data_IF_428968798621
#
_entry.id   IF_428968798621
#
_cell.length_a   1.000
_cell.length_b   1.000
_cell.length_c   1.000
_cell.angle_alpha   90.00
_cell.angle_beta   90.00
_cell.angle_gamma   90.00
#
_symmetry.space_group_name_H-M   'P 1'
#
loop_
_entity.id
_entity.type
_entity.pdbx_description
1 polymer ?
#
# COMPACT_ATOMS: atom_id res chain seq x y z
N UNK A 1 18.52 -13.32 23.35
CA UNK A 1 17.51 -12.63 24.25
C UNK A 1 16.11 -13.52 24.29
N UNK A 2 15.92 -13.89 25.64
CA UNK A 2 14.70 -14.87 25.73
C UNK A 2 13.09 -13.93 25.18
N UNK A 3 12.96 -14.67 24.15
CA UNK A 3 11.46 -13.76 23.49
C UNK A 3 10.44 -14.46 24.84
N UNK A 4 9.91 -13.48 24.77
CA UNK A 4 8.36 -13.90 25.46
C UNK A 4 7.56 -15.50 25.26
N UNK A 5 7.77 -16.72 25.64
CA UNK A 5 7.06 -17.54 25.36
C UNK A 5 5.47 -16.97 24.28
N UNK A 6 5.92 -16.96 22.96
CA UNK A 6 4.19 -16.64 22.65
C UNK A 6 3.25 -17.60 22.80
N UNK A 7 1.86 -17.33 23.51
CA UNK A 7 0.69 -17.98 23.21
C UNK A 7 0.83 -18.69 21.96
N UNK A 8 0.09 -19.73 22.01
CA UNK A 8 -0.27 -20.24 20.79
C UNK A 8 -1.70 -19.73 20.03
N UNK A 9 -1.57 -19.22 18.84
CA UNK A 9 -2.86 -18.43 18.17
C UNK A 9 -3.45 -19.19 17.52
N UNK A 10 -4.94 -18.80 16.86
CA UNK A 10 -5.64 -19.38 15.47
C UNK A 10 -6.48 -18.41 15.52
N UNK A 11 -6.36 -18.35 14.01
CA UNK A 11 -7.69 -17.68 12.94
C UNK A 11 -8.13 -18.55 11.65
N UNK A 12 -8.87 -17.70 11.42
CA UNK A 12 -9.68 -17.83 10.01
C UNK A 12 -8.74 -16.90 9.13
N UNK A 13 -7.68 -18.05 8.31
CA UNK A 13 -7.46 -17.00 7.43
C UNK A 13 -7.61 -16.79 6.12
N UNK A 14 -8.62 -17.38 5.63
CA UNK A 14 -9.84 -16.78 4.42
C UNK A 14 -10.65 -15.71 4.67
N UNK A 15 -11.24 -14.78 3.26
CA UNK A 15 -12.62 -13.96 4.00
C UNK A 15 -13.42 -14.23 4.40
N UNK A 16 -14.57 -13.46 5.48
CA UNK A 16 -15.71 -13.77 5.89
C UNK A 16 -17.32 -14.32 4.64
N UNK A 17 -17.72 -15.72 4.51
CA UNK A 17 -18.61 -15.63 4.19
C UNK A 17 -18.35 -17.44 3.52
N UNK A 18 -19.48 -17.45 2.48
CA UNK A 18 -19.19 -19.29 1.84
C UNK A 18 -18.26 -19.29 0.94
N UNK A 19 -17.94 -19.63 1.05
CA UNK A 19 -16.54 -20.55 -0.50
C UNK A 19 -16.55 -21.67 -0.17
N UNK A 20 -15.68 -22.23 -1.78
CA UNK A 20 -15.28 -23.70 -1.73
C UNK A 20 -14.15 -24.01 -1.03
N UNK A 21 -13.28 -23.49 -0.40
CA UNK A 21 -12.41 -23.63 0.73
C UNK A 21 -12.53 -22.46 1.95
N UNK A 22 -12.27 -22.96 3.14
CA UNK A 22 -11.79 -22.51 4.23
C UNK A 22 -10.48 -22.78 4.66
N UNK A 23 -9.86 -21.97 5.54
CA UNK A 23 -7.78 -21.93 6.06
C UNK A 23 -8.41 -21.02 7.39
N UNK A 24 -7.98 -22.56 8.30
CA UNK A 24 -7.70 -22.08 9.46
C UNK A 24 -6.32 -21.97 10.05
N UNK A 25 -5.50 -21.08 10.62
CA UNK A 25 -4.46 -21.35 10.66
C UNK A 25 -3.94 -20.58 11.89
N UNK A 26 -2.89 -21.45 12.68
CA UNK A 26 -2.70 -21.67 14.34
C UNK A 26 -1.46 -21.79 13.79
N UNK A 27 -0.67 -21.11 14.81
CA UNK A 27 1.18 -20.98 14.72
C UNK A 27 1.27 -20.66 16.64
N UNK A 28 2.39 -21.57 16.72
CA UNK A 28 3.20 -21.85 18.30
C UNK A 28 3.23 -23.20 18.57
N UNK A 29 4.12 -23.40 19.67
CA UNK A 29 4.34 -24.69 20.22
C UNK A 29 3.46 -25.47 20.44
N UNK A 30 2.33 -25.37 20.62
CA UNK A 30 0.81 -26.14 20.99
C UNK A 30 0.11 -26.51 19.52
N UNK A 31 0.35 -25.59 18.32
CA UNK A 31 -0.15 -26.12 17.38
C UNK A 31 -0.20 -27.07 16.42
N UNK A 32 0.40 -28.49 16.50
CA UNK A 32 0.53 -29.59 16.50
C UNK A 32 -0.66 -30.37 17.33
N UNK A 33 -0.34 -30.04 18.62
CA UNK A 33 -1.04 -31.00 18.97
C UNK A 33 -2.42 -30.41 19.67
N UNK A 34 -2.94 -28.89 19.24
CA UNK A 34 -4.34 -28.60 19.06
C UNK A 34 -5.10 -29.37 17.90
N UNK A 35 -4.18 -29.36 16.94
CA UNK A 35 -4.43 -29.94 15.92
C UNK A 35 -4.88 -31.40 15.88
N UNK A 36 -4.11 -31.84 16.48
CA UNK A 36 -4.14 -33.80 16.60
C UNK A 36 -5.77 -33.79 17.67
N UNK A 37 -5.81 -33.23 18.72
CA UNK A 37 -7.30 -33.27 18.87
C UNK A 37 -8.30 -33.35 18.29
N UNK A 38 -8.53 -32.70 17.17
CA UNK A 38 -9.57 -32.61 16.18
C UNK A 38 -9.35 -33.53 15.21
N UNK A 39 -8.56 -34.93 15.40
CA UNK A 39 -8.37 -35.76 14.32
C UNK A 39 -9.19 -37.11 15.24
N UNK A 40 -9.60 -37.67 13.95
CA UNK A 40 -10.38 -39.37 14.89
C UNK A 40 -8.96 -40.13 14.94
N UNK A 41 -7.53 -39.50 14.40
CA UNK A 41 -6.69 -40.94 15.00
C UNK A 41 -5.98 -40.13 15.97
N UNK A 42 -6.01 -39.19 16.21
CA UNK A 42 -5.69 -38.34 17.48
C UNK A 42 -4.15 -38.09 17.88
N UNK A 43 -3.61 -39.21 18.39
CA UNK A 43 -2.40 -39.10 19.25
C UNK A 43 -0.99 -39.84 18.52
N UNK A 44 -1.43 -40.36 17.66
CA UNK A 44 -0.69 -41.82 16.88
C UNK A 44 -0.61 -41.18 15.12
N UNK A 45 -1.02 -39.72 15.08
CA UNK A 45 -1.01 -39.21 13.61
C UNK A 45 0.53 -38.13 13.33
N UNK A 46 1.31 -38.91 12.60
CA UNK A 46 2.93 -38.10 12.59
C UNK A 46 2.30 -37.33 11.22
N UNK A 47 2.58 -36.20 11.27
CA UNK A 47 2.76 -35.31 9.99
C UNK A 47 4.03 -35.42 9.54
N UNK A 48 4.28 -35.13 8.11
CA UNK A 48 5.66 -34.60 7.38
C UNK A 48 5.57 -33.31 7.39
N UNK A 49 6.64 -32.75 7.77
CA UNK A 49 6.66 -31.40 7.26
C UNK A 49 6.35 -30.98 6.17
N UNK A 50 5.66 -29.85 5.97
CA UNK A 50 5.58 -29.11 3.96
C UNK A 50 4.95 -30.16 3.30
N UNK A 51 4.29 -31.31 3.69
CA UNK A 51 3.00 -31.89 2.84
C UNK A 51 1.68 -32.05 4.15
N UNK A 52 0.99 -31.58 2.45
CA UNK A 52 -0.59 -31.96 2.90
C UNK A 52 -1.15 -33.46 2.96
N UNK A 53 -1.90 -33.06 4.00
CA UNK A 53 -2.21 -34.74 3.99
C UNK A 53 -4.25 -34.74 4.40
N UNK A 54 -5.13 -35.64 3.75
CA UNK A 54 -5.92 -35.42 3.88
C UNK A 54 -6.67 -36.21 5.24
N UNK A 55 -7.48 -35.84 6.25
CA UNK A 55 -7.57 -35.92 7.37
C UNK A 55 -9.14 -35.71 7.87
N UNK A 56 -9.48 -36.87 8.72
CA UNK A 56 -11.24 -36.40 8.96
C UNK A 56 -11.16 -35.64 10.56
N UNK A 57 -12.46 -34.44 10.62
CA UNK A 57 -12.35 -33.43 11.60
C UNK A 57 -13.25 -34.47 12.20
N UNK A 58 -13.22 -34.61 14.18
CA UNK A 58 -14.16 -34.52 14.51
C UNK A 58 -14.24 -33.66 15.64
N UNK A 59 -14.94 -33.95 16.37
CA UNK A 59 -15.82 -33.07 17.77
C UNK A 59 -15.41 -33.86 18.57
N UNK A 60 -14.40 -33.65 19.54
CA UNK A 60 -13.78 -34.98 20.65
C UNK A 60 -14.37 -35.22 21.80
N UNK A 61 -15.21 -34.26 22.23
CA UNK A 61 -16.34 -34.49 22.42
C UNK A 61 -17.25 -35.49 22.85
N UNK A 62 -18.10 -35.10 21.55
CA UNK A 62 -18.97 -35.76 20.59
C UNK A 62 -18.87 -37.01 20.17
N UNK A 63 -17.99 -36.68 19.87
CA UNK A 63 -17.10 -37.93 18.38
C UNK A 63 -18.16 -37.82 16.98
N UNK A 64 -18.45 -36.52 16.68
CA UNK A 64 -18.90 -36.31 15.66
C UNK A 64 -18.41 -36.16 14.62
N UNK A 65 -18.22 -36.13 13.27
CA UNK A 65 -17.61 -35.13 12.23
C UNK A 65 -17.85 -34.61 12.26
N UNK A 66 -17.02 -33.38 12.02
CA UNK A 66 -17.28 -32.39 11.56
C UNK A 66 -17.70 -31.86 10.06
N UNK A 67 -15.93 -32.27 9.83
CA UNK A 67 -16.08 -32.02 8.39
C UNK A 67 -14.65 -33.19 7.76
N UNK A 68 -14.18 -32.91 6.57
CA UNK A 68 -12.97 -33.69 5.93
C UNK A 68 -12.15 -32.47 5.63
N UNK A 69 -10.44 -32.51 5.57
CA UNK A 69 -9.85 -31.39 5.74
C UNK A 69 -8.48 -31.86 5.46
N UNK A 70 -7.58 -30.75 4.34
CA UNK A 70 -6.64 -31.00 3.75
C UNK A 70 -5.52 -30.17 5.02
N UNK A 71 -4.45 -31.28 5.56
CA UNK A 71 -3.59 -30.31 6.69
C UNK A 71 -2.64 -30.01 6.19
N UNK A 72 -2.02 -28.92 6.23
CA UNK A 72 -0.49 -28.94 6.25
C UNK A 72 0.28 -28.50 7.39
N UNK A 73 1.42 -29.40 8.03
CA UNK A 73 2.12 -28.55 8.65
C UNK A 73 3.65 -27.78 8.57
N UNK A 74 3.92 -27.44 9.15
CA UNK A 74 5.34 -25.95 8.82
C UNK A 74 6.31 -26.23 9.88
N UNK A 75 6.91 -26.80 9.89
CA UNK A 75 7.92 -27.17 11.30
C UNK A 75 9.04 -25.97 11.65
N UNK A 76 8.92 -25.21 12.41
CA UNK A 76 9.97 -24.22 12.92
C UNK A 76 11.65 -24.63 13.03
N UNK A 77 12.30 -23.94 12.00
CA UNK A 77 12.08 -22.17 11.93
C UNK A 77 11.14 -21.95 10.51
N UNK A 78 11.31 -23.60 9.90
CA UNK A 78 10.66 -23.29 7.99
C UNK A 78 9.47 -23.10 7.98
N UNK A 79 8.64 -22.07 8.76
CA UNK A 79 7.15 -21.59 8.66
C UNK A 79 7.17 -20.19 8.26
N UNK A 80 5.99 -19.20 8.26
CA UNK A 80 5.74 -17.94 7.76
C UNK A 80 6.20 -17.09 9.14
N UNK A 81 5.60 -17.89 10.33
CA UNK A 81 5.93 -16.60 11.67
C UNK A 81 7.57 -17.42 12.13
N UNK A 82 7.84 -18.52 11.54
CA UNK A 82 9.32 -18.91 12.61
C UNK A 82 8.90 -20.26 13.31
N UNK A 83 8.00 -20.02 13.64
CA UNK A 83 7.14 -21.06 15.13
C UNK A 83 6.61 -22.19 14.09
N UNK A 84 6.22 -23.08 14.94
CA UNK A 84 5.46 -24.17 14.18
C UNK A 84 4.48 -23.75 13.91
N UNK A 85 3.25 -24.11 12.59
CA UNK A 85 2.65 -23.17 12.04
C UNK A 85 1.57 -25.00 11.39
N UNK A 86 0.39 -24.94 11.43
CA UNK A 86 -0.76 -25.88 11.01
C UNK A 86 -1.69 -24.68 10.16
N UNK A 87 -1.65 -25.14 8.86
CA UNK A 87 -3.28 -24.86 8.30
C UNK A 87 -4.23 -25.90 8.22
N UNK A 88 -5.71 -25.86 8.65
CA UNK A 88 -6.32 -26.81 8.30
C UNK A 88 -7.36 -25.91 7.09
N UNK A 89 -7.19 -26.79 5.82
CA UNK A 89 -7.99 -26.28 4.46
C UNK A 89 -9.24 -27.52 4.67
N UNK A 90 -11.05 -26.51 4.97
CA UNK A 90 -11.61 -27.44 5.07
C UNK A 90 -12.88 -26.83 4.13
N UNK A 91 -13.71 -27.26 4.23
CA UNK A 91 -15.07 -26.90 3.19
C UNK A 91 -15.43 -25.11 3.86
N UNK A 92 -15.53 -23.96 2.86
CA UNK A 92 -15.53 -22.77 3.34
C UNK A 92 -16.92 -21.96 3.95
N UNK A 93 -17.39 -23.27 5.17
CA UNK A 93 -18.90 -23.04 5.51
C UNK A 93 -18.29 -21.65 7.03
N UNK A 94 -19.22 -21.04 7.13
CA UNK A 94 -19.10 -19.88 8.56
C UNK A 94 -19.11 -20.64 9.98
N UNK A 95 -20.15 -21.60 9.87
CA UNK A 95 -20.17 -22.57 10.91
C UNK A 95 -19.27 -23.62 11.10
N UNK A 96 -18.92 -24.48 10.33
CA UNK A 96 -17.94 -24.93 10.22
C UNK A 96 -16.36 -24.51 10.71
N UNK A 97 -16.23 -23.35 10.40
CA UNK A 97 -15.02 -23.11 10.30
C UNK A 97 -15.02 -22.13 11.96
N UNK A 98 -16.17 -21.80 12.40
CA UNK A 98 -16.19 -21.06 13.54
C UNK A 98 -16.55 -22.18 14.85
N UNK A 99 -17.05 -23.54 15.14
CA UNK A 99 -16.96 -24.35 15.55
C UNK A 99 -15.48 -24.88 15.65
N UNK A 100 -15.19 -25.01 14.60
CA UNK A 100 -13.60 -25.55 15.07
C UNK A 100 -12.43 -24.52 15.42
N UNK A 101 -12.60 -22.87 15.17
CA UNK A 101 -11.94 -22.24 16.17
C UNK A 101 -12.15 -21.85 17.63
N UNK A 102 -13.65 -22.26 17.72
CA UNK A 102 -14.55 -22.56 19.25
C UNK A 102 -13.56 -23.45 19.70
N UNK A 103 -13.42 -25.32 19.24
CA UNK A 103 -12.69 -26.00 19.71
C UNK A 103 -11.16 -25.99 19.89
N UNK A 104 -10.57 -25.11 19.09
CA UNK A 104 -9.00 -24.55 18.95
C UNK A 104 -9.17 -23.84 20.31
N UNK A 105 -9.78 -22.98 20.26
CA UNK A 105 -10.01 -21.67 22.04
C UNK A 105 -9.96 -22.73 23.18
N UNK A 106 -10.79 -23.45 23.11
CA UNK A 106 -10.80 -24.39 24.51
C UNK A 106 -10.07 -25.48 24.86
N UNK A 107 -9.20 -25.34 23.52
CA UNK A 107 -7.93 -26.42 23.98
C UNK A 107 -6.89 -25.93 25.01
N UNK A 108 -6.62 -23.74 24.46
CA UNK A 108 -6.07 -23.01 25.15
C UNK A 108 -5.26 -22.26 23.97
N UNK A 109 -5.58 -22.66 23.21
CA UNK A 109 -5.69 -21.43 21.61
C UNK A 109 -6.33 -20.02 21.70
N UNK A 110 -5.48 -19.15 21.76
CA UNK A 110 -5.92 -18.00 21.50
C UNK A 110 -6.41 -17.42 20.14
N UNK A 111 -7.34 -16.39 19.99
CA UNK A 111 -7.56 -15.65 18.97
C UNK A 111 -6.80 -15.08 17.96
N UNK A 112 -6.33 -15.27 17.51
CA UNK A 112 -5.10 -14.03 16.94
C UNK A 112 -5.87 -12.73 16.62
N UNK A 113 -4.73 -11.67 17.04
CA UNK A 113 -5.10 -10.10 16.82
C UNK A 113 -4.63 -9.61 14.58
N UNK A 114 -5.38 -8.96 14.63
CA UNK A 114 -5.12 -8.02 13.20
C UNK A 114 -3.32 -8.21 13.01
N UNK A 115 -2.72 -8.66 12.13
CA UNK A 115 -1.49 -8.57 11.76
C UNK A 115 -0.93 -9.48 12.71
N UNK A 116 -1.27 -10.18 13.48
CA UNK A 116 -0.40 -11.04 14.46
C UNK A 116 0.64 -11.88 14.01
N UNK A 117 0.00 -12.78 12.85
CA UNK A 117 1.19 -13.74 12.27
C UNK A 117 2.15 -12.79 11.62
N UNK A 118 2.07 -11.70 10.66
CA UNK A 118 3.31 -10.97 10.38
C UNK A 118 3.86 -10.56 11.54
N UNK A 119 3.37 -9.98 12.18
CA UNK A 119 4.11 -9.42 13.49
C UNK A 119 5.32 -10.62 14.22
N UNK A 120 4.84 -11.46 14.68
CA UNK A 120 5.63 -12.96 14.89
C UNK A 120 6.23 -13.04 14.04
N UNK A 121 6.29 -12.96 12.80
CA UNK A 121 7.13 -13.62 11.51
C UNK A 121 8.31 -12.10 11.42
N UNK A 122 7.89 -11.22 11.86
CA UNK A 122 9.01 -10.33 11.78
C UNK A 122 9.89 -9.93 13.12
N UNK A 123 9.27 -10.13 14.33
CA UNK A 123 9.99 -10.53 15.84
C UNK A 123 10.57 -11.72 15.49
N UNK A 124 10.68 -13.07 15.20
CA UNK A 124 11.59 -13.77 14.59
C UNK A 124 12.10 -13.45 13.59
N UNK A 125 12.31 -12.39 12.84
CA UNK A 125 13.38 -12.38 12.04
C UNK A 125 12.99 -13.66 10.18
N UNK A 126 11.77 -13.70 9.98
CA UNK A 126 11.37 -14.15 9.07
C UNK A 126 11.58 -13.15 7.84
N UNK A 127 10.78 -12.02 8.11
CA UNK A 127 10.96 -10.66 7.27
C UNK A 127 11.06 -9.74 8.21
N UNK A 128 11.41 -8.56 7.05
CA UNK A 128 11.46 -6.95 7.77
C UNK A 128 10.84 -6.18 7.96
N UNK A 129 10.42 -5.04 8.31
CA UNK A 129 9.09 -4.27 8.41
C UNK A 129 8.57 -3.98 7.06
N UNK A 130 9.72 -3.74 5.90
CA UNK A 130 9.09 -3.42 4.61
C UNK A 130 8.30 -4.19 3.98
N UNK A 131 8.93 -5.40 4.22
CA UNK A 131 8.16 -7.22 3.51
C UNK A 131 6.98 -7.15 4.37
N UNK A 132 6.83 -6.87 5.47
CA UNK A 132 5.21 -6.73 6.56
C UNK A 132 4.33 -5.79 5.89
N UNK A 133 5.13 -4.88 5.87
CA UNK A 133 3.75 -3.95 4.72
C UNK A 133 3.59 -4.14 3.56
N UNK A 134 4.35 -4.93 2.70
CA UNK A 134 4.10 -5.15 1.46
C UNK A 134 3.01 -6.43 1.58
N UNK A 135 2.90 -6.84 1.88
CA UNK A 135 1.97 -7.97 2.58
C UNK A 135 0.41 -7.55 2.74
N UNK A 136 0.56 -6.72 3.22
CA UNK A 136 -0.65 -5.55 3.43
C UNK A 136 -0.64 -4.95 1.87
N UNK A 137 0.01 -3.75 1.28
CA UNK A 137 -0.05 -3.69 0.14
C UNK A 137 -0.65 -4.75 -1.03
N UNK A 138 0.30 -6.09 -1.16
CA UNK A 138 -0.38 -6.80 -1.93
C UNK A 138 -1.62 -7.45 -1.71
N UNK A 139 -2.32 -7.84 -0.50
CA UNK A 139 -3.44 -8.02 -0.30
C UNK A 139 -4.17 -6.93 -0.62
N UNK A 140 -4.44 -5.73 -0.84
CA UNK A 140 -5.12 -4.57 -1.39
C UNK A 140 -4.90 -4.03 -2.35
N UNK A 141 -4.23 -4.92 -3.64
CA UNK A 141 -3.96 -4.14 -4.58
C UNK A 141 -5.19 -4.43 -5.26
N UNK A 142 -5.56 -3.54 -5.89
CA UNK A 142 -6.76 -3.40 -6.88
C UNK A 142 -6.33 -3.32 -8.48
N UNK A 143 -4.49 -3.09 -8.65
CA UNK A 143 -4.31 -2.86 -10.18
C UNK A 143 -2.95 -4.30 -10.33
N UNK A 144 -2.38 -4.76 -10.96
CA UNK A 144 -1.33 -5.64 -11.76
C UNK A 144 -0.30 -4.30 -11.27
N UNK A 145 -0.03 -3.52 -11.48
CA UNK A 145 0.70 -2.45 -11.66
C UNK A 145 1.12 -2.48 -9.78
N UNK A 146 0.20 -2.08 -8.73
CA UNK A 146 0.22 -2.09 -7.75
C UNK A 146 0.99 -3.68 -7.07
N UNK A 147 0.11 -4.83 -7.69
CA UNK A 147 0.27 -6.13 -6.96
C UNK A 147 1.83 -6.58 -7.18
N UNK A 148 2.40 -6.21 -8.75
CA UNK A 148 3.97 -6.23 -8.93
C UNK A 148 4.66 -5.51 -8.14
N UNK A 149 4.38 -4.32 -7.73
CA UNK A 149 5.25 -3.73 -6.86
C UNK A 149 5.27 -4.17 -5.80
N UNK A 150 4.17 -4.61 -4.62
CA UNK A 150 3.95 -5.04 -3.62
C UNK A 150 5.09 -6.59 -3.45
N UNK A 151 4.78 -7.19 -4.72
CA UNK A 151 5.47 -8.41 -4.81
C UNK A 151 7.42 -8.09 -4.57
N UNK A 152 7.33 -7.13 -5.28
CA UNK A 152 8.82 -6.97 -5.42
C UNK A 152 9.62 -6.27 -4.28
N UNK A 153 9.12 -5.51 -3.09
CA UNK A 153 8.79 -5.09 -2.15
C UNK A 153 8.79 -6.34 -0.62
N UNK A 154 7.66 -7.57 -1.31
CA UNK A 154 7.90 -8.65 -0.30
C UNK A 154 8.89 -9.43 -0.61
N UNK A 155 9.84 -9.05 -1.62
CA UNK A 155 11.16 -9.60 -2.07
C UNK A 155 12.39 -9.20 -1.08
N UNK A 156 12.25 -8.17 -0.60
CA UNK A 156 13.05 -7.15 0.11
C UNK A 156 13.68 -6.63 -0.76
N UNK A 157 13.46 -5.88 -1.89
CA UNK A 157 14.43 -4.83 -2.94
C UNK A 157 14.93 -4.08 -2.17
N UNK A 158 13.89 -3.27 -1.36
CA UNK A 158 14.37 -2.07 -0.76
C UNK A 158 15.66 -2.54 0.08
N UNK A 159 15.21 -2.95 1.50
CA UNK A 159 16.11 -3.28 2.16
C UNK A 159 17.25 -3.90 1.65
N UNK A 160 17.53 -4.66 0.53
CA UNK A 160 19.05 -4.70 -0.46
C UNK A 160 19.31 -3.91 -0.76
N UNK A 161 18.97 -2.99 -1.33
CA UNK A 161 19.22 -1.66 -1.86
C UNK A 161 19.58 -0.50 -0.17
N UNK A 162 19.17 -0.84 0.62
CA UNK A 162 19.65 0.03 2.05
C UNK A 162 20.95 -0.53 2.94
N UNK A 163 21.04 -2.04 2.68
CA UNK A 163 21.90 -2.79 3.08
C UNK A 163 23.54 -2.02 3.03
N UNK A 164 23.91 -2.18 1.60
CA UNK A 164 24.98 -1.53 1.83
C UNK A 164 25.67 -0.41 2.16
N UNK A 165 24.21 0.72 2.56
CA UNK A 165 24.26 2.09 2.45
C UNK A 165 24.69 2.13 4.55
N UNK A 166 24.24 1.14 4.65
CA UNK A 166 23.95 0.79 6.43
C UNK A 166 25.49 0.43 6.81
N UNK A 167 25.75 -0.85 5.88
CA UNK A 167 27.38 -1.43 6.46
C UNK A 167 28.17 -0.33 6.33
N UNK A 168 27.96 -0.01 5.15
CA UNK A 168 29.17 1.47 4.86
C UNK A 168 29.43 2.73 5.58
N UNK A 169 27.64 2.74 6.37
CA UNK A 169 27.59 3.94 7.36
C UNK A 169 28.43 3.52 8.89
N UNK A 170 27.94 2.28 9.57
CA UNK A 170 28.35 1.61 10.75
C UNK A 170 30.40 1.62 10.33
N UNK A 171 30.86 1.10 9.00
CA UNK A 171 31.99 1.26 8.86
C UNK A 171 33.13 2.72 9.22
N UNK A 172 32.12 3.72 8.63
CA UNK A 172 32.08 4.76 9.35
C UNK A 172 32.21 5.32 10.23
N UNK A 173 31.44 5.22 10.86
CA UNK A 173 31.04 5.30 12.70
C UNK A 173 32.44 4.48 13.18
N UNK A 174 32.35 3.08 13.05
CA UNK A 174 33.71 2.48 13.36
C UNK A 174 35.29 3.14 13.44
N UNK A 175 35.21 4.07 12.25
CA UNK A 175 36.52 4.11 11.86
C UNK A 175 37.09 5.91 12.25
N UNK A 176 35.78 6.94 12.59
CA UNK A 176 35.61 8.03 13.28
C UNK A 176 35.61 7.67 14.70
N UNK A 177 34.94 7.04 15.60
CA UNK A 177 34.99 6.58 17.24
C UNK A 177 36.42 6.49 16.88
N UNK A 178 36.97 5.26 16.11
CA UNK A 178 38.53 4.82 16.98
C UNK A 178 39.67 5.86 16.61
N UNK A 179 39.24 6.97 15.76
CA UNK A 179 40.34 8.22 15.91
C UNK A 179 40.10 8.86 17.25
N UNK A 180 38.63 9.24 17.07
CA UNK A 180 37.95 9.94 18.79
C UNK A 180 39.19 9.37 19.81
N UNK A 181 39.37 8.44 20.22
CA UNK A 181 39.51 7.47 20.98
C UNK A 181 41.39 7.31 20.89
N UNK A 182 41.74 7.39 20.19
CA UNK A 182 43.41 7.52 19.43
C UNK A 182 43.99 9.07 19.59
N UNK A 183 43.86 10.04 20.15
CA UNK A 183 43.91 11.52 19.50
C UNK A 183 45.31 11.43 18.84
N UNK A 184 46.60 10.86 18.97
CA UNK A 184 47.96 11.00 18.54
C UNK A 184 48.09 10.59 16.97
N UNK A 185 46.84 10.22 15.95
CA UNK A 185 46.65 10.23 14.37
C UNK A 185 45.45 11.60 14.04
N UNK A 186 46.62 12.38 13.53
CA UNK A 186 45.71 13.21 12.72
C UNK A 186 44.91 12.63 11.90
N UNK A 187 43.79 12.91 11.36
CA UNK A 187 43.01 12.45 10.09
C UNK A 187 43.48 12.04 8.60
N UNK A 188 44.09 11.02 8.48
CA UNK A 188 45.12 11.52 6.79
C UNK A 188 44.27 12.27 5.90
N UNK A 189 44.44 13.21 5.29
CA UNK A 189 43.51 13.99 4.35
C UNK A 189 43.33 12.98 3.35
N UNK A 190 44.07 12.15 2.84
CA UNK A 190 43.85 11.29 1.63
C UNK A 190 42.57 10.10 1.84
N UNK A 191 42.15 9.92 3.66
CA UNK A 191 41.30 9.05 3.84
C UNK A 191 39.69 9.78 3.85
N UNK A 192 39.92 11.19 4.15
CA UNK A 192 38.94 12.12 4.54
C UNK A 192 38.03 12.74 2.98
N UNK A 193 38.78 12.74 1.84
CA UNK A 193 38.16 12.80 0.30
C UNK A 193 37.38 11.08 0.24
N UNK A 194 38.18 10.27 0.55
CA UNK A 194 37.76 9.07 0.65
C UNK A 194 36.19 8.67 1.39
N UNK A 195 36.24 8.75 2.79
CA UNK A 195 34.69 8.74 3.06
C UNK A 195 33.67 9.97 2.88
N UNK A 196 34.21 11.72 2.53
CA UNK A 196 33.26 12.57 1.60
C UNK A 196 32.74 11.89 0.11
N UNK A 197 33.55 11.09 -0.56
CA UNK A 197 33.14 10.57 -1.64
C UNK A 197 32.13 9.76 -1.60
N UNK A 198 32.67 8.59 -0.27
CA UNK A 198 31.39 7.48 0.04
C UNK A 198 30.10 8.33 0.66
N UNK A 199 30.44 9.12 1.45
CA UNK A 199 28.83 10.15 1.98
C UNK A 199 28.53 10.58 0.73
N UNK A 200 28.96 11.23 -0.22
CA UNK A 200 28.56 11.54 -1.76
C UNK A 200 27.17 10.75 -2.19
N UNK A 201 27.87 9.54 -2.22
CA UNK A 201 27.06 8.64 -3.29
C UNK A 201 26.13 7.48 -2.03
N UNK A 202 26.20 7.56 -0.82
CA UNK A 202 25.11 7.54 -0.62
C UNK A 202 23.98 8.69 -0.55
N UNK A 203 24.10 9.69 0.07
CA UNK A 203 23.40 10.50 -0.26
C UNK A 203 22.55 10.96 -1.88
N UNK A 204 23.06 10.91 -2.77
CA UNK A 204 22.50 10.66 -4.27
C UNK A 204 21.66 9.37 -3.99
N UNK A 205 22.28 8.26 -3.82
CA UNK A 205 21.15 6.70 -3.99
C UNK A 205 20.16 7.15 -3.08
N UNK A 206 20.29 7.47 -2.22
CA UNK A 206 19.16 7.94 -0.93
C UNK A 206 18.26 9.05 -1.60
N UNK A 207 18.57 9.96 -2.16
CA UNK A 207 17.89 11.03 -3.16
C UNK A 207 17.21 10.41 -4.40
N UNK A 208 17.67 9.60 -4.97
CA UNK A 208 17.45 9.07 -5.83
C UNK A 208 16.13 8.01 -5.36
N UNK A 209 16.27 7.18 -4.33
CA UNK A 209 15.28 6.80 -3.94
C UNK A 209 13.88 7.80 -3.66
N UNK A 210 14.26 8.75 -2.74
CA UNK A 210 13.43 9.49 -2.16
C UNK A 210 12.34 10.08 -3.09
N UNK A 211 13.11 10.33 -4.14
CA UNK A 211 12.03 11.10 -5.23
C UNK A 211 11.16 10.24 -6.37
N UNK A 212 11.42 9.11 -5.85
CA UNK A 212 10.63 7.73 -6.40
C UNK A 212 8.93 8.06 -5.38
N UNK A 213 9.13 8.63 -4.53
CA UNK A 213 7.59 8.95 -3.50
C UNK A 213 6.85 9.47 -4.21
N UNK A 214 7.25 10.66 -4.92
CA UNK A 214 5.68 11.32 -5.54
C UNK A 214 5.04 10.66 -6.58
N UNK A 215 5.31 9.44 -6.88
CA UNK A 215 4.91 8.76 -8.05
C UNK A 215 4.53 7.31 -7.21
N UNK A 216 5.38 6.47 -6.07
CA UNK A 216 4.87 5.50 -5.55
C UNK A 216 3.72 5.79 -4.41
N UNK A 217 3.85 6.94 -3.47
CA UNK A 217 2.41 7.49 -3.38
C UNK A 217 1.18 7.30 -3.86
N UNK A 218 1.15 7.64 -5.13
CA UNK A 218 0.01 7.78 -6.42
C UNK A 218 0.09 6.40 -6.64
N UNK A 219 0.81 5.53 -6.87
CA UNK A 219 0.50 4.49 -7.17
C UNK A 219 0.14 3.36 -6.39
N UNK A 220 0.15 3.72 -4.75
CA UNK A 220 -0.29 2.92 -3.84
C UNK A 220 -1.64 3.23 -3.36
N UNK A 221 -1.81 4.41 -3.32
CA UNK A 221 -2.80 5.35 -2.85
C UNK A 221 -4.38 5.28 -3.43
N UNK A 222 -3.76 5.47 -4.74
CA UNK A 222 -4.71 5.69 -6.31
C UNK A 222 -4.70 7.46 -6.00
N UNK A 223 -5.64 7.84 -7.14
CA UNK A 223 -5.98 9.43 -7.19
C UNK A 223 -7.48 9.42 -7.13
N UNK A 224 -8.10 10.33 -6.28
CA UNK A 224 -9.72 10.25 -5.97
C UNK A 224 -9.85 11.48 -7.15
N UNK A 225 -10.92 11.24 -8.54
CA UNK A 225 -10.90 11.93 -9.68
C UNK A 225 -13.11 12.57 -8.95
N UNK A 226 -12.65 13.59 -8.98
CA UNK A 226 -14.10 14.53 -9.15
C UNK A 226 -14.69 14.92 -10.49
N UNK A 227 -15.75 14.78 -10.97
CA UNK A 227 -16.51 14.83 -12.04
C UNK A 227 -17.53 15.85 -12.11
N UNK A 228 -17.50 17.12 -12.32
CA UNK A 228 -18.14 18.18 -11.83
C UNK A 228 -18.93 19.06 -12.82
N UNK A 229 -20.49 19.40 -13.11
CA UNK A 229 -20.82 19.84 -14.44
C UNK A 229 -22.38 20.10 -14.06
N UNK A 230 -23.04 20.43 -14.77
CA UNK A 230 -24.67 20.19 -14.79
C UNK A 230 -25.23 18.98 -14.98
N UNK A 231 -26.46 18.50 -14.75
CA UNK A 231 -26.93 17.58 -14.99
C UNK A 231 -26.99 17.51 -16.79
N UNK A 232 -27.06 16.28 -17.15
CA UNK A 232 -27.19 15.87 -18.14
C UNK A 232 -26.20 15.78 -19.29
N UNK A 233 -24.99 16.82 -18.83
CA UNK A 233 -23.80 16.95 -19.88
C UNK A 233 -22.86 15.69 -19.83
N UNK A 234 -23.32 14.50 -19.21
CA UNK A 234 -22.47 13.49 -19.98
C UNK A 234 -21.52 13.24 -18.98
N UNK A 235 -21.72 13.41 -18.04
CA UNK A 235 -20.81 12.70 -16.67
C UNK A 235 -20.67 11.49 -16.61
N UNK A 236 -21.74 10.34 -16.70
CA UNK A 236 -21.82 9.41 -16.54
C UNK A 236 -21.02 8.77 -17.64
N UNK A 237 -21.52 9.33 -18.79
CA UNK A 237 -21.43 8.96 -20.53
C UNK A 237 -19.44 8.80 -20.23
N UNK A 238 -19.10 9.95 -19.85
CA UNK A 238 -17.63 9.96 -19.88
C UNK A 238 -16.96 9.32 -19.13
N UNK A 239 -16.94 9.41 -17.88
CA UNK A 239 -16.93 8.03 -16.43
C UNK A 239 -16.96 6.53 -17.69
N UNK A 240 -18.33 6.00 -18.10
CA UNK A 240 -18.44 4.90 -18.54
C UNK A 240 -17.23 4.61 -20.01
N UNK A 241 -16.93 5.75 -20.49
CA UNK A 241 -16.57 5.75 -21.64
C UNK A 241 -14.58 5.49 -21.18
N UNK A 242 -14.44 6.04 -20.25
CA UNK A 242 -12.98 5.81 -19.37
C UNK A 242 -12.90 4.67 -19.25
N UNK A 243 -13.87 4.16 -18.26
CA UNK A 243 -13.85 2.40 -18.05
C UNK A 243 -13.51 1.64 -19.06
N UNK A 244 -14.32 1.29 -20.18
CA UNK A 244 -14.52 1.06 -21.40
C UNK A 244 -13.35 0.01 -21.77
N UNK A 245 -12.23 0.07 -21.30
CA UNK A 245 -11.39 -0.72 -21.83
C UNK A 245 -10.44 -1.32 -20.44
N UNK A 246 -10.64 -0.77 -19.56
CA UNK A 246 -9.87 -1.22 -18.00
C UNK A 246 -10.42 -1.30 -17.15
N UNK A 247 -11.50 -2.17 -16.91
CA UNK A 247 -12.47 -2.57 -15.82
C UNK A 247 -11.33 -3.31 -14.78
N UNK A 248 -10.87 -2.35 -13.93
CA UNK A 248 -10.31 -2.73 -12.66
C UNK A 248 -11.44 -3.91 -11.87
N UNK A 249 -11.20 -5.11 -11.73
CA UNK A 249 -12.01 -6.22 -11.28
C UNK A 249 -12.18 -5.79 -9.56
N UNK A 250 -13.16 -4.66 -9.51
CA UNK A 250 -13.52 -4.47 -8.17
C UNK A 250 -14.16 -5.97 -7.74
N UNK A 251 -13.30 -6.86 -7.15
CA UNK A 251 -14.27 -7.53 -6.07
C UNK A 251 -14.83 -6.86 -4.91
N UNK A 252 -15.86 -6.87 -4.92
CA UNK A 252 -15.82 -6.24 -3.91
C UNK A 252 -16.18 -7.59 -2.71
N UNK A 253 -15.42 -7.27 -2.24
CA UNK A 253 -15.29 -8.11 -0.76
C UNK A 253 -16.71 -7.96 0.84
N UNK A 254 -17.48 -8.72 0.59
CA UNK A 254 -18.14 -8.41 1.51
C UNK A 254 -17.84 -8.44 2.99
N UNK A 255 -17.82 -7.14 3.20
CA UNK A 255 -17.97 -7.05 4.67
C UNK A 255 -16.79 -5.82 5.00
N UNK A 256 -16.79 -4.71 4.30
CA UNK A 256 -16.10 -3.95 4.12
C UNK A 256 -17.09 -2.34 3.98
N UNK A 257 -18.09 -2.72 3.86
CA UNK A 257 -19.75 -1.78 3.76
C UNK A 257 -19.92 -0.61 5.10
N UNK A 258 -18.89 0.19 4.99
CA UNK A 258 -19.17 1.99 5.24
C UNK A 258 -19.08 2.89 4.93
N UNK A 259 -18.22 2.75 3.18
CA UNK A 259 -17.95 3.57 2.47
C UNK A 259 -18.93 3.48 1.48
N UNK A 260 -19.07 4.75 0.49
CA UNK A 260 -19.90 4.93 -0.09
C UNK A 260 -19.23 3.97 -1.70
N UNK A 261 -19.80 3.18 -2.49
CA UNK A 261 -19.57 2.64 -3.69
C UNK A 261 -19.35 3.47 -4.20
N UNK A 262 -17.61 4.15 -4.65
CA UNK A 262 -16.80 4.23 -5.82
C UNK A 262 -16.80 3.46 -6.83
N UNK A 263 -16.84 4.08 -8.00
CA UNK A 263 -16.59 3.16 -8.89
C UNK A 263 -15.20 3.74 -9.06
N UNK A 264 -13.99 2.41 -9.71
CA UNK A 264 -13.00 2.79 -9.85
C UNK A 264 -12.54 2.25 -11.27
N UNK A 265 -11.64 2.98 -11.80
CA UNK A 265 -11.27 2.55 -13.21
C UNK A 265 -9.07 1.97 -12.83
N UNK A 266 -8.47 1.23 -13.39
CA UNK A 266 -7.29 1.33 -13.86
C UNK A 266 -6.83 2.43 -14.60
N UNK A 267 -6.33 3.33 -14.80
CA UNK A 267 -5.36 4.46 -15.87
C UNK A 267 -3.53 4.08 -15.87
N UNK A 268 -3.58 3.12 -16.65
CA UNK A 268 -1.60 2.45 -16.80
C UNK A 268 -1.33 2.16 -15.15
N UNK A 269 -2.45 1.66 -14.91
CA UNK A 269 -1.53 1.01 -13.52
C UNK A 269 -1.73 1.55 -12.27
N UNK A 270 -2.40 2.59 -12.70
CA UNK A 270 -3.06 3.74 -11.61
C UNK A 270 -4.00 3.99 -10.93
N UNK A 271 -5.01 3.22 -10.15
CA UNK A 271 -5.76 3.14 -9.30
C UNK A 271 -6.91 5.24 -9.46
N UNK A 272 -7.92 4.86 -10.26
CA UNK A 272 -8.59 6.09 -10.30
C UNK A 272 -9.71 5.64 -9.62
N UNK A 273 -10.10 6.45 -8.07
CA UNK A 273 -11.48 6.58 -7.45
C UNK A 273 -12.27 7.70 -7.79
N UNK A 274 -13.61 7.60 -8.38
CA UNK A 274 -14.65 8.96 -8.58
C UNK A 274 -15.40 8.46 -6.99
N UNK A 275 -14.71 10.02 -6.88
CA UNK A 275 -15.57 10.54 -5.76
C UNK A 275 -16.97 11.12 -6.56
N UNK A 276 -17.91 10.77 -5.46
CA UNK A 276 -19.53 11.26 -5.75
C UNK A 276 -20.03 10.75 -7.04
N UNK A 277 -20.33 9.33 -6.96
CA UNK A 277 -20.95 8.61 -8.24
C UNK A 277 -22.18 9.10 -7.50
N UNK A 278 -22.99 9.22 -6.54
CA UNK A 278 -24.38 9.22 -5.85
C UNK A 278 -25.38 10.50 -7.21
N UNK A 279 -24.35 11.11 -7.36
CA UNK A 279 -25.30 12.12 -8.91
C UNK A 279 -25.27 11.41 -9.91
N UNK A 280 -24.48 10.74 -10.56
CA UNK A 280 -24.49 9.96 -11.15
C UNK A 280 -25.45 9.02 -11.65
N UNK A 281 -26.24 8.54 -10.90
CA UNK A 281 -26.97 8.14 -11.17
C UNK A 281 -28.78 8.97 -11.03
N UNK A 282 -29.27 9.22 -12.29
CA UNK A 282 -30.55 9.18 -11.98
C UNK A 282 -31.58 9.62 -10.96
N UNK A 283 -31.84 10.33 -10.26
CA UNK A 283 -33.11 10.28 -9.20
C UNK A 283 -33.73 11.70 -10.06
N UNK A 284 -34.78 11.84 -10.49
CA UNK A 284 -35.45 13.33 -10.76
C UNK A 284 -36.53 13.47 -9.66
N UNK A 285 -35.95 14.68 -8.99
CA UNK A 285 -36.59 15.38 -7.88
C UNK A 285 -35.92 15.92 -6.55
N UNK A 286 -35.76 16.94 -6.32
CA UNK A 286 -35.36 17.35 -4.66
C UNK A 286 -34.27 17.82 -4.79
N UNK A 287 -33.17 18.36 -5.50
CA UNK A 287 -31.91 18.46 -5.73
C UNK A 287 -31.12 19.90 -5.77
N UNK A 288 -31.52 20.80 -5.98
CA UNK A 288 -30.92 21.88 -6.53
C UNK A 288 -29.70 22.71 -5.15
N UNK A 289 -30.46 22.68 -4.14
CA UNK A 289 -29.79 22.87 -2.78
C UNK A 289 -28.24 21.63 -2.25
N UNK A 290 -28.98 20.46 -2.47
CA UNK A 290 -28.23 19.28 -2.04
C UNK A 290 -27.11 19.29 -2.92
N UNK A 291 -26.99 19.79 -3.82
CA UNK A 291 -26.35 19.01 -5.30
C UNK A 291 -24.30 20.23 -4.94
N UNK A 292 -25.04 21.79 -4.70
CA UNK A 292 -24.18 22.33 -4.29
C UNK A 292 -22.79 22.02 -3.06
N UNK A 293 -23.55 21.48 -2.16
CA UNK A 293 -22.72 21.33 -1.09
C UNK A 293 -22.30 19.83 -0.91
N UNK A 294 -22.95 18.84 -1.67
CA UNK A 294 -22.06 17.90 -2.14
C UNK A 294 -20.85 17.67 -2.99
N UNK A 295 -21.50 18.91 -4.14
CA UNK A 295 -19.90 18.45 -5.26
C UNK A 295 -19.10 18.89 -4.35
N UNK A 296 -19.38 20.41 -3.77
CA UNK A 296 -17.96 21.01 -2.48
C UNK A 296 -17.38 19.93 -2.25
N UNK A 297 -17.75 18.67 -1.25
CA UNK A 297 -17.31 18.08 -0.44
C UNK A 297 -16.92 17.20 -1.56
N UNK A 298 -17.35 16.55 -2.57
CA UNK A 298 -16.62 15.79 -3.77
C UNK A 298 -14.97 16.56 -3.94
N UNK A 299 -15.27 18.23 -4.57
CA UNK A 299 -14.54 18.36 -4.80
C UNK A 299 -13.06 18.83 -3.62
N UNK A 300 -13.13 18.93 -2.52
CA UNK A 300 -12.47 19.12 -1.39
C UNK A 300 -11.86 17.55 -0.86
N UNK A 301 -12.55 16.69 -1.41
CA UNK A 301 -11.50 15.13 -1.03
C UNK A 301 -10.85 14.60 -2.27
N UNK A 302 -10.76 15.32 -3.59
CA UNK A 302 -10.54 14.90 -5.01
C UNK A 302 -8.98 15.31 -4.93
N UNK A 303 -8.23 14.25 -5.60
CA UNK A 303 -6.82 14.96 -5.86
C UNK A 303 -7.01 15.43 -7.20
N UNK A 304 -7.95 15.55 -8.04
CA UNK A 304 -7.91 15.67 -9.32
C UNK A 304 -9.35 16.05 -9.60
N UNK A 305 -9.82 17.39 -10.05
CA UNK A 305 -11.39 18.13 -10.40
C UNK A 305 -11.18 18.19 -12.25
N UNK A 306 -12.18 17.65 -13.15
CA UNK A 306 -12.74 17.77 -14.24
C UNK A 306 -13.65 18.74 -14.34
N UNK A 307 -14.27 19.61 -15.01
CA UNK A 307 -14.90 20.05 -15.26
C UNK A 307 -15.55 20.00 -16.73
N UNK A 308 -17.03 18.88 -16.97
CA UNK A 308 -17.60 18.83 -17.64
C UNK A 308 -18.48 19.42 -18.25
N UNK A 309 -18.61 20.13 -19.81
CA UNK A 309 -19.56 20.83 -20.17
C UNK A 309 -19.52 20.75 -21.20
N UNK A 310 -20.95 21.14 -22.15
CA UNK A 310 -21.34 20.78 -23.17
C UNK A 310 -20.89 21.89 -24.67
N UNK A 311 -20.33 21.11 -25.61
CA UNK A 311 -19.76 22.17 -26.67
C UNK A 311 -20.33 22.60 -27.55
N UNK A 312 -21.78 22.19 -27.38
CA UNK A 312 -23.19 22.72 -28.83
C UNK A 312 -23.70 23.79 -27.73
N UNK A 313 -23.60 24.39 -26.19
CA UNK A 313 -24.76 24.69 -25.40
C UNK A 313 -23.93 26.16 -25.19
N UNK A 314 -24.59 27.54 -25.25
CA UNK A 314 -24.34 28.64 -24.79
C UNK A 314 -24.29 29.06 -23.68
N UNK A 315 -24.86 27.71 -22.47
CA UNK A 315 -24.87 28.17 -21.33
C UNK A 315 -23.40 27.23 -20.38
N UNK A 316 -23.09 27.00 -21.20
CA UNK A 316 -21.29 26.40 -21.22
C UNK A 316 -20.48 27.71 -20.50
N UNK A 317 -20.83 28.94 -21.13
CA UNK A 317 -19.84 30.34 -20.96
C UNK A 317 -20.35 30.76 -19.48
N UNK A 318 -22.05 30.87 -19.19
CA UNK A 318 -22.43 31.19 -17.48
C UNK A 318 -21.82 29.90 -16.67
N UNK A 319 -21.47 28.81 -17.16
CA UNK A 319 -21.21 27.75 -15.87
C UNK A 319 -19.45 27.67 -15.91
N UNK A 320 -18.81 28.24 -17.01
CA UNK A 320 -17.48 28.53 -16.45
C UNK A 320 -17.30 29.65 -15.26
N UNK A 321 -17.94 31.07 -15.41
CA UNK A 321 -17.92 31.82 -14.04
C UNK A 321 -18.30 31.20 -12.56
N UNK A 322 -18.92 30.05 -12.89
CA UNK A 322 -19.04 29.46 -11.80
C UNK A 322 -17.95 28.37 -11.06
N UNK A 323 -17.21 27.59 -12.25
CA UNK A 323 -16.53 27.04 -11.73
C UNK A 323 -15.05 27.29 -11.19
N UNK A 324 -14.83 28.59 -11.89
CA UNK A 324 -13.88 29.60 -11.82
C UNK A 324 -13.56 29.36 -10.35
N UNK A 325 -14.66 29.52 -9.20
CA UNK A 325 -14.03 28.96 -7.50
C UNK A 325 -13.48 27.69 -7.30
N UNK A 326 -13.24 27.11 -8.48
CA UNK A 326 -12.72 25.63 -7.88
C UNK A 326 -11.96 25.36 -8.13
N UNK A 327 -11.07 24.04 -7.88
CA UNK A 327 -9.65 23.96 -8.17
C UNK A 327 -9.44 23.06 -9.74
N UNK A 328 -10.15 23.93 -10.09
CA UNK A 328 -10.19 22.61 -11.98
C UNK A 328 -9.29 22.50 -12.91
N UNK A 329 -8.70 21.24 -13.14
CA UNK A 329 -7.46 21.29 -13.80
C UNK A 329 -7.70 20.78 -15.38
N UNK A 330 -8.56 19.81 -15.22
CA UNK A 330 -9.31 19.88 -16.98
C UNK A 330 -10.61 20.36 -17.41
N UNK A 331 -10.97 21.20 -18.58
CA UNK A 331 -12.26 21.36 -18.87
C UNK A 331 -12.51 20.61 -19.83
N UNK A 332 -13.72 20.05 -19.92
CA UNK A 332 -14.00 18.84 -21.02
C UNK A 332 -15.32 19.39 -21.53
N UNK A 333 -15.04 19.51 -23.23
CA UNK A 333 -16.89 20.32 -23.23
C UNK A 333 -16.94 18.45 -24.27
N UNK A 334 -17.61 18.36 -24.01
CA UNK A 334 -18.51 17.38 -24.47
C UNK A 334 -19.82 17.31 -25.49
N UNK A 335 -20.01 16.08 -25.92
CA UNK A 335 -21.17 16.02 -27.20
C UNK A 335 -20.89 17.20 -28.16
N UNK A 336 -19.16 17.30 -28.60
CA UNK A 336 -18.74 17.97 -30.08
C UNK A 336 -19.00 16.92 -31.41
N UNK A 337 -19.37 16.02 -31.08
CA UNK A 337 -20.49 15.19 -32.82
C UNK A 337 -22.01 16.02 -32.78
N UNK A 338 -22.39 16.92 -31.73
CA UNK A 338 -23.54 17.55 -32.26
C UNK A 338 -22.99 19.02 -32.30
N UNK A 339 -21.38 19.43 -33.15
CA UNK A 339 -21.03 20.50 -33.07
C UNK A 339 -20.65 21.19 -31.91
N UNK A 340 -20.10 22.89 -32.34
CA UNK A 340 -19.18 23.57 -30.96
C UNK A 340 -20.14 25.48 -31.18
N UNK A 341 -20.13 25.32 -30.19
CA UNK A 341 -20.81 26.74 -30.18
C UNK A 341 -20.13 27.77 -29.19
N UNK A 342 -18.94 27.13 -28.72
CA UNK A 342 -17.77 27.99 -27.89
C UNK A 342 -17.37 28.98 -28.79
N UNK A 343 -17.15 29.54 -28.68
CA UNK A 343 -16.49 31.28 -29.05
C UNK A 343 -14.86 30.16 -28.57
N UNK A 344 -14.15 30.52 -29.93
CA UNK A 344 -12.58 30.14 -29.79
C UNK A 344 -11.57 30.59 -28.66
N UNK A 345 -11.70 32.80 -29.03
CA UNK A 345 -11.17 33.16 -28.13
C UNK A 345 -11.05 32.95 -26.91
N UNK A 346 -12.49 32.01 -25.81
CA UNK A 346 -12.55 31.62 -24.59
C UNK A 346 -11.39 29.77 -24.71
N UNK A 347 -11.90 29.36 -25.63
CA UNK A 347 -11.08 28.06 -25.75
C UNK A 347 -9.47 28.21 -25.74
N UNK A 348 -8.98 29.55 -26.27
CA UNK A 348 -7.85 30.16 -26.18
C UNK A 348 -7.24 30.62 -25.08
N UNK A 349 -7.89 31.37 -24.25
CA UNK A 349 -8.23 31.90 -22.77
C UNK A 349 -7.72 31.00 -21.43
N UNK A 350 -8.86 30.13 -21.69
CA UNK A 350 -8.70 28.69 -20.80
C UNK A 350 -7.27 28.07 -20.98
N UNK A 351 -7.41 27.29 -22.11
CA UNK A 351 -6.10 26.52 -22.51
C UNK A 351 -4.51 27.56 -22.10
N UNK A 352 -4.91 29.07 -21.57
CA UNK A 352 -3.46 29.70 -21.53
C UNK A 352 -3.08 28.98 -19.70
N UNK A 353 -3.90 28.56 -18.69
CA UNK A 353 -3.56 27.87 -17.86
C UNK A 353 -4.45 26.94 -17.04
N UNK A 354 -5.28 26.02 -18.07
CA UNK A 354 -5.98 24.59 -17.94
C UNK A 354 -5.90 23.68 -19.29
N UNK A 355 -5.57 22.66 -18.77
CA UNK A 355 -6.15 21.39 -19.75
C UNK A 355 -7.35 21.42 -20.71
N UNK A 356 -7.38 22.08 -21.99
CA UNK A 356 -9.10 22.10 -22.25
C UNK A 356 -8.84 20.88 -23.44
N UNK A 357 -10.17 20.52 -23.45
CA UNK A 357 -10.23 19.23 -23.81
C UNK A 357 -12.15 19.24 -24.79
N UNK A 358 -12.18 18.53 -26.19
CA UNK A 358 -13.23 18.64 -26.78
C UNK A 358 -13.36 17.24 -27.29
N UNK A 359 -14.33 16.40 -26.23
CA UNK A 359 -14.65 15.23 -26.49
C UNK A 359 -16.42 14.83 -26.92
N UNK A 360 -16.72 13.57 -26.95
CA UNK A 360 -17.96 12.72 -27.36
C UNK A 360 -17.67 11.54 -26.86
N UNK A 361 -18.19 11.39 -25.37
CA UNK A 361 -18.48 10.12 -25.29
C UNK A 361 -19.06 9.02 -26.05
N UNK A 362 -20.57 9.30 -26.93
CA UNK A 362 -20.96 8.55 -27.81
C UNK A 362 -19.90 7.93 -29.20
N UNK A 363 -18.87 9.12 -29.17
CA UNK A 363 -18.57 8.00 -30.57
C UNK A 363 -17.16 7.86 -30.08
N UNK A 364 -16.18 7.92 -29.05
CA UNK A 364 -15.04 8.10 -28.69
C UNK A 364 -14.33 9.27 -28.94
N UNK A 365 -14.60 10.15 -29.39
CA UNK A 365 -13.76 11.38 -29.70
C UNK A 365 -12.97 11.84 -28.40
N UNK A 366 -11.92 12.07 -28.72
CA UNK A 366 -11.33 12.46 -27.01
C UNK A 366 -10.65 11.58 -26.27
N UNK A 367 -11.49 10.81 -26.25
CA UNK A 367 -11.27 9.84 -24.72
C UNK A 367 -9.93 9.60 -24.46
N UNK A 368 -9.16 9.39 -25.27
CA UNK A 368 -7.57 8.32 -25.25
C UNK A 368 -7.21 10.06 -25.29
N UNK A 369 -7.06 10.89 -25.80
CA UNK A 369 -6.51 12.87 -25.05
C UNK A 369 -7.01 12.87 -23.68
N UNK A 370 -8.23 12.34 -23.33
CA UNK A 370 -8.50 12.95 -21.93
C UNK A 370 -7.22 12.31 -20.97
N UNK A 371 -7.42 10.70 -20.97
CA UNK A 371 -6.38 9.57 -20.17
C UNK A 371 -5.30 10.25 -20.37
N UNK A 372 -4.52 10.76 -21.65
CA UNK A 372 -3.41 11.19 -21.20
C UNK A 372 -2.94 12.34 -20.65
N UNK A 373 -3.81 13.57 -20.64
CA UNK A 373 -4.68 14.65 -20.05
C UNK A 373 -4.66 14.03 -18.59
N UNK A 374 -4.79 13.12 -17.91
CA UNK A 374 -5.77 12.60 -16.62
C UNK A 374 -4.21 12.83 -16.31
N UNK A 375 -3.35 11.61 -16.87
CA UNK A 375 -2.07 11.20 -16.95
C UNK A 375 -1.17 11.49 -16.43
N UNK A 376 -0.90 13.27 -17.13
CA UNK A 376 0.07 14.14 -17.24
C UNK A 376 -0.45 14.75 -16.00
N UNK A 377 -1.09 15.02 -15.51
CA UNK A 377 -1.92 15.96 -14.01
C UNK A 377 -1.39 15.13 -12.76
N UNK A 378 -0.95 13.35 -12.96
CA UNK A 378 -1.23 12.58 -12.12
C UNK A 378 0.34 12.84 -11.93
N UNK A 379 0.83 12.57 -13.08
CA UNK A 379 2.11 11.70 -13.16
C UNK A 379 3.15 12.86 -14.15
N UNK A 380 3.46 13.88 -13.02
CA UNK A 380 4.08 15.22 -13.56
C UNK A 380 5.89 13.99 -13.74
N UNK A 381 5.99 13.92 -14.97
CA UNK A 381 7.25 13.36 -14.84
C UNK A 381 7.49 12.12 -15.73
N UNK A 382 8.48 11.31 -16.15
CA UNK A 382 8.61 10.69 -16.92
C UNK A 382 8.23 9.00 -15.96
N UNK A 383 7.66 8.02 -17.07
CA UNK A 383 6.77 6.85 -16.30
C UNK A 383 8.25 6.23 -15.83
N UNK A 384 8.28 5.91 -13.73
CA UNK A 384 8.92 5.42 -13.59
C UNK A 384 8.99 3.56 -14.25
N UNK A 385 9.83 3.51 -14.71
CA UNK A 385 10.68 2.09 -15.62
C UNK A 385 9.86 1.16 -14.57
N UNK A 386 9.22 -0.06 -14.52
CA UNK A 386 8.93 -0.95 -13.60
C UNK A 386 9.84 -1.65 -13.23
N UNK A 387 11.58 -1.13 -13.47
CA UNK A 387 12.58 -1.84 -13.28
C UNK A 387 13.22 -1.26 -11.85
N UNK A 388 12.75 0.22 -12.00
CA UNK A 388 13.83 0.67 -10.07
C UNK A 388 12.74 0.51 -9.37
N UNK A 389 13.36 0.40 -7.72
CA UNK A 389 12.80 -0.02 -6.65
C UNK A 389 12.13 1.41 -6.53
N UNK A 390 10.56 1.63 -6.17
CA UNK A 390 9.99 3.00 -5.49
C UNK A 390 9.98 3.06 -4.34
N UNK A 391 9.35 3.86 -3.58
CA UNK A 391 9.32 4.17 -2.23
C UNK A 391 7.83 4.76 -2.78
N UNK A 392 6.70 3.67 -1.78
CA UNK A 392 5.57 4.41 -1.97
C UNK A 392 4.83 4.51 -0.51
N UNK A 393 5.67 4.31 0.69
CA UNK A 393 5.52 3.94 1.85
C UNK A 393 5.76 5.92 2.05
N UNK A 394 5.01 6.56 3.27
CA UNK A 394 5.20 7.87 3.64
C UNK A 394 6.00 7.59 4.67
N UNK A 395 6.29 6.90 5.27
CA UNK A 395 7.38 6.22 7.04
C UNK A 395 8.75 6.05 6.21
N UNK A 396 8.60 5.36 4.86
CA UNK A 396 10.32 5.10 4.30
C UNK A 396 10.33 6.40 3.59
N UNK A 397 9.66 7.77 3.11
CA UNK A 397 10.08 8.61 2.81
C UNK A 397 10.15 9.42 3.45
N UNK A 398 9.75 9.60 4.43
CA UNK A 398 9.98 10.61 6.17
C UNK A 398 11.76 10.50 6.73
N UNK A 399 11.67 8.58 6.92
CA UNK A 399 12.82 8.15 7.15
C UNK A 399 13.72 8.08 6.68
N UNK A 400 13.88 8.31 5.01
CA UNK A 400 15.12 8.34 3.68
C UNK A 400 15.35 9.86 4.27
N UNK A 401 14.50 11.19 4.37
CA UNK A 401 14.96 12.53 4.10
C UNK A 401 15.65 12.70 5.32
N UNK A 402 14.88 12.41 6.38
CA UNK A 402 15.77 12.31 7.69
C UNK A 402 17.15 11.69 7.54
N UNK A 403 17.22 10.89 6.95
CA UNK A 403 18.92 10.28 7.16
C UNK A 403 19.41 10.94 5.98
N UNK A 404 19.01 11.56 4.87
CA UNK A 404 20.10 12.04 3.41
C UNK A 404 20.25 13.75 4.45
N UNK A 405 19.26 14.22 5.43
CA UNK A 405 19.68 15.28 5.96
C UNK A 405 20.59 15.18 6.88
N UNK A 406 20.55 14.17 8.07
CA UNK A 406 22.16 13.69 9.22
C UNK A 406 23.20 13.69 8.38
N UNK A 407 23.02 12.90 6.76
CA UNK A 407 24.03 12.81 5.90
C UNK A 407 25.10 14.07 5.43
N UNK A 408 23.97 15.31 5.23
CA UNK A 408 24.22 16.13 4.09
C UNK A 408 25.03 16.89 6.06
N UNK A 409 24.28 16.93 6.25
CA UNK A 409 25.12 17.98 8.48
C UNK A 409 26.99 17.04 8.47
N UNK A 410 26.69 15.66 8.36
CA UNK A 410 27.57 15.38 8.61
C UNK A 410 28.59 15.50 8.16
N UNK A 411 28.36 15.25 6.60
CA UNK A 411 29.40 15.86 5.41
C UNK A 411 29.77 17.28 5.59
N UNK A 412 29.22 18.41 5.82
CA UNK A 412 29.00 19.59 5.78
C UNK A 412 29.98 19.58 7.13
N UNK A 413 30.42 19.26 8.58
CA UNK A 413 31.10 18.96 9.57
C UNK A 413 32.31 18.90 9.68
N UNK A 414 32.09 17.58 8.51
CA UNK A 414 33.70 17.18 8.50
C UNK A 414 34.26 17.97 7.37
N UNK A 415 33.66 18.68 6.06
CA UNK A 415 34.36 20.08 5.56
C UNK A 415 34.48 20.93 6.20
N UNK A 416 33.87 21.25 6.98
CA UNK A 416 34.41 22.67 7.62
C UNK A 416 35.09 22.45 8.68
N UNK A 417 35.47 20.99 8.88
CA UNK A 417 36.43 20.91 9.76
C UNK A 417 36.41 21.12 11.59
N UNK A 418 34.76 20.61 11.92
CA UNK A 418 34.73 20.64 13.05
C UNK A 418 35.28 19.47 13.84
N UNK A 419 35.23 19.60 14.91
CA UNK A 419 35.47 18.15 15.63
C UNK A 419 34.80 16.79 15.05
N UNK A 420 35.45 15.83 14.64
CA UNK A 420 34.91 14.16 14.69
C UNK A 420 33.47 13.76 15.68
N UNK A 421 33.44 14.40 17.11
CA UNK A 421 32.47 14.14 17.27
C UNK A 421 31.28 14.78 17.06
N UNK A 422 30.77 15.99 16.51
CA UNK A 422 29.95 16.88 15.62
C UNK A 422 29.44 15.79 14.71
N UNK A 423 30.62 15.33 13.91
CA UNK A 423 30.19 14.40 12.32
C UNK A 423 29.47 12.93 13.47
N UNK A 424 29.82 12.36 14.02
CA UNK A 424 29.38 10.85 14.61
C UNK A 424 28.22 11.24 14.87
N UNK A 425 27.83 11.99 15.76
CA UNK A 425 26.42 12.40 16.14
C UNK A 425 25.42 11.91 15.52
N UNK A 426 25.71 12.82 13.72
CA UNK A 426 25.12 13.16 12.58
C UNK A 426 24.98 11.57 11.92
N UNK A 427 25.88 10.98 12.06
CA UNK A 427 26.14 9.30 11.38
C UNK A 427 25.21 8.53 12.14
N UNK A 428 25.40 8.83 13.30
CA UNK A 428 24.52 8.13 14.12
C UNK A 428 23.15 8.06 14.03
N UNK A 429 22.77 9.07 13.98
CA UNK A 429 21.53 9.73 13.84
C UNK A 429 21.29 9.26 12.52
N UNK A 430 22.00 9.51 11.41
CA UNK A 430 21.49 8.79 9.52
C UNK A 430 21.07 7.31 9.95
N UNK A 431 21.88 6.20 10.76
CA UNK A 431 21.70 5.09 10.97
C UNK A 431 20.47 5.20 11.46
N UNK A 432 20.67 5.17 13.05
CA UNK A 432 19.24 5.35 13.67
C UNK A 432 17.78 5.62 12.70
N UNK A 433 17.88 6.64 11.89
CA UNK A 433 16.75 7.00 10.58
C UNK A 433 16.77 5.61 9.94
N UNK A 434 17.52 5.72 9.49
CA UNK A 434 17.63 4.34 8.36
C UNK A 434 17.32 3.04 8.59
N UNK A 435 17.52 2.68 9.89
CA UNK A 435 16.78 1.43 10.64
C UNK A 435 15.36 1.26 10.99
N UNK A 436 15.14 2.80 10.84
CA UNK A 436 13.69 3.03 11.37
C UNK A 436 12.83 2.10 9.79
N UNK A 437 13.49 2.42 8.72
CA UNK A 437 12.87 1.60 7.42
C UNK A 437 12.52 0.29 7.24
N UNK A 438 13.55 -0.70 7.86
CA UNK A 438 13.70 -2.44 8.42
C UNK A 438 12.99 -2.65 9.54
N UNK A 439 12.76 -1.88 10.47
CA UNK A 439 12.24 -1.97 11.84
C UNK A 439 13.12 -2.28 12.78
N UNK A 440 14.78 -2.05 12.21
CA UNK A 440 15.55 -2.79 13.36
C UNK A 440 15.27 -1.29 14.46
N UNK A 441 15.45 -0.14 14.84
CA UNK A 441 15.36 0.53 16.02
C UNK A 441 13.83 1.71 16.65
N UNK A 442 12.55 0.56 16.00
CA UNK A 442 11.48 0.56 16.07
C UNK A 442 11.02 1.14 17.77
N UNK A 443 10.16 2.16 17.82
CA UNK A 443 9.78 1.31 19.21
C UNK A 443 8.31 0.42 19.11
N UNK A 444 8.14 -0.41 20.08
CA UNK A 444 6.62 -1.32 20.55
C UNK A 444 5.66 -0.47 20.30
N UNK A 445 5.56 0.85 20.36
CA UNK A 445 4.21 1.02 20.24
C UNK A 445 3.99 1.71 18.65
N UNK A 446 4.40 1.78 18.21
CA UNK A 446 4.49 2.01 16.44
C UNK A 446 4.67 0.89 15.75
N UNK A 447 5.18 -0.79 16.33
CA UNK A 447 4.95 -1.50 15.71
C UNK A 447 3.17 -1.83 15.55
N UNK A 448 3.65 -2.08 17.02
CA UNK A 448 1.29 -2.20 17.06
C UNK A 448 0.99 -1.68 16.07
N UNK A 449 0.67 -0.31 16.22
CA UNK A 449 0.14 0.11 15.59
C UNK A 449 -0.04 0.04 14.39
N UNK A 450 1.66 -0.38 13.51
CA UNK A 450 0.96 -0.90 11.79
C UNK A 450 0.84 -2.24 11.62
N UNK A 451 0.91 -3.00 12.40
CA UNK A 451 0.22 -4.14 12.31
C UNK A 451 -1.21 -4.14 12.74
N UNK A 452 -1.92 -3.15 13.56
CA UNK A 452 -3.17 -3.20 13.79
C UNK A 452 -4.05 -3.11 12.47
N UNK A 453 -3.55 -2.35 11.21
CA UNK A 453 -4.00 -2.07 10.43
C UNK A 453 -4.09 -3.11 9.03
N UNK A 454 -3.25 -4.66 9.56
CA UNK A 454 -3.54 -5.64 8.83
C UNK A 454 -4.73 -6.41 9.16
N UNK A 455 -5.42 -7.37 8.22
CA UNK A 455 -6.30 -8.92 8.38
C UNK A 455 -6.25 -9.70 9.34
N UNK A 456 -7.28 -9.78 9.91
CA UNK A 456 -7.09 -11.25 10.76
C UNK A 456 -6.70 -12.65 10.39
N UNK A 457 -5.87 -13.32 10.18
CA UNK A 457 -4.99 -14.47 10.07
C UNK A 457 -3.76 -14.01 9.51
N UNK A 458 -3.30 -13.12 9.35
CA UNK A 458 -2.35 -12.47 8.38
C UNK A 458 -1.08 -12.09 9.56
#
# INVERSE_FOLDING_TARGET
MNHPEFKTISAIATPPGYSGIGVIRISGGESLAFTRRLLRDGSETSFTPNRSEFRLLINPESGVTIDEAVITYFQAPHSFTGEDVVEIACHGSPVVLSELLRLLTSFGSHPAQPGEFSLRAFLNHRIDLTQAEAINDLIHSQTTYQARLAARQLRGELSKQLRPIKEGLIELIVHFESTVEFVEDDLDPLNLDRWLSKLDHFIETLDHLASSYRIGRVVRSGVKLALVGRPNVGKSSIFNALLGKDRSIVTHLPGTTRDTVSDSFSLDGIPIDLVDTAGLRETEDLVEQLGVERTRTAISEADLVIAILEANSAQSVDDLALLDQFPIKIYLFNKCDLGSSIPGELVESLSASHVVLMTSALTGEGIEDLRRAIHRQIVAGDRPTAEHTIITNERHYSALTQTIEALRQARQDLTAGFTEEIALANLHQALRTLGLITGETLITDLINQIFSTFCIGK
#
